data_IF_582049951499
#
_entry.id   IF_582049951499
#
_cell.length_a   1.000
_cell.length_b   1.000
_cell.length_c   1.000
_cell.angle_alpha   90.00
_cell.angle_beta   90.00
_cell.angle_gamma   90.00
#
_symmetry.space_group_name_H-M   'P 1'
#
loop_
_entity.id
_entity.type
_entity.pdbx_description
1 polymer ?
#
# COMPACT_ATOMS: atom_id res chain seq x y z
N UNK A 1 -11.55 -0.78 -25.23
CA UNK A 1 -10.34 -1.03 -24.37
C UNK A 1 -9.99 -2.25 -24.23
N UNK A 2 -8.69 -3.11 -24.89
CA UNK A 2 -8.31 -4.37 -24.47
C UNK A 2 -7.99 -4.44 -22.89
N UNK A 3 -8.84 -5.13 -22.26
CA UNK A 3 -9.04 -5.46 -20.95
C UNK A 3 -7.23 -5.88 -20.58
N UNK A 4 -7.10 -5.47 -19.71
CA UNK A 4 -5.29 -5.63 -19.27
C UNK A 4 -5.18 -7.20 -18.68
N UNK A 5 -5.20 -8.06 -19.33
CA UNK A 5 -5.33 -10.01 -18.05
C UNK A 5 -4.68 -9.82 -16.96
N UNK A 6 -3.27 -8.76 -16.63
CA UNK A 6 -2.63 -8.68 -16.00
C UNK A 6 -3.24 -7.55 -14.62
N UNK A 7 -4.77 -6.91 -15.27
CA UNK A 7 -4.90 -6.17 -13.95
C UNK A 7 -5.14 -7.09 -12.39
N UNK A 8 -4.76 -5.68 -11.61
CA UNK A 8 -5.01 -6.32 -10.32
C UNK A 8 -6.55 -6.23 -9.80
N UNK A 9 -6.59 -7.29 -9.31
CA UNK A 9 -8.39 -7.89 -8.99
C UNK A 9 -8.90 -6.89 -7.93
N UNK A 10 -8.09 -5.66 -7.34
CA UNK A 10 -8.87 -4.70 -6.24
C UNK A 10 -8.69 -3.67 -6.67
N UNK A 11 -8.12 -3.18 -8.57
CA UNK A 11 -8.14 -1.99 -8.63
C UNK A 11 -9.80 -1.27 -8.63
N UNK A 12 -10.64 -1.90 -8.64
CA UNK A 12 -11.79 -1.01 -8.88
C UNK A 12 -12.16 -0.60 -7.49
N UNK A 13 -12.00 -0.92 -6.21
CA UNK A 13 -12.08 -1.02 -5.09
C UNK A 13 -10.84 -0.37 -4.38
N UNK A 14 -9.65 -0.90 -4.51
CA UNK A 14 -8.41 0.07 -3.76
C UNK A 14 -8.43 1.61 -4.04
N UNK A 15 -8.82 1.85 -5.06
CA UNK A 15 -8.20 3.43 -5.42
C UNK A 15 -6.81 3.92 -5.84
N UNK A 16 -5.67 2.94 -5.22
CA UNK A 16 -4.62 3.82 -5.24
C UNK A 16 -3.97 3.41 -6.36
N UNK A 17 -4.60 3.08 -7.73
CA UNK A 17 -3.94 3.12 -8.93
C UNK A 17 -4.88 3.64 -9.76
N UNK A 18 -4.78 4.65 -10.80
CA UNK A 18 -5.86 5.39 -11.87
C UNK A 18 -5.89 4.46 -13.10
N UNK A 19 -4.65 3.93 -13.54
CA UNK A 19 -4.36 3.11 -14.70
C UNK A 19 -4.43 1.74 -15.01
N UNK A 20 -4.24 1.59 -13.55
CA UNK A 20 -3.98 -0.55 -13.56
C UNK A 20 -4.84 -1.29 -14.52
N UNK A 21 -6.14 -0.54 -14.83
CA UNK A 21 -6.81 -1.54 -16.08
C UNK A 21 -6.28 -1.06 -17.32
N UNK A 22 -5.27 -0.51 -17.58
CA UNK A 22 -4.55 -0.47 -19.20
C UNK A 22 -3.31 -1.09 -18.87
N UNK A 23 -2.78 -1.91 -20.01
CA UNK A 23 -1.55 -2.55 -20.50
C UNK A 23 -0.73 -1.12 -20.03
N UNK A 24 0.63 -2.04 -19.79
CA UNK A 24 2.01 -0.62 -19.52
C UNK A 24 1.77 -0.06 -20.48
N UNK A 25 2.12 -0.03 -22.06
CA UNK A 25 2.35 0.28 -23.08
C UNK A 25 1.44 1.25 -23.00
N UNK A 26 0.01 1.50 -23.15
CA UNK A 26 -1.09 2.22 -23.11
C UNK A 26 -0.71 3.34 -21.87
N UNK A 27 -0.70 2.91 -20.99
CA UNK A 27 -0.61 4.12 -19.83
C UNK A 27 0.68 5.27 -19.70
N UNK A 28 2.00 4.59 -20.53
CA UNK A 28 2.79 5.24 -21.15
C UNK A 28 2.04 6.18 -22.59
N UNK A 29 1.84 6.27 -23.12
CA UNK A 29 1.34 6.81 -24.50
C UNK A 29 -0.08 7.63 -23.76
N UNK A 30 -0.60 7.40 -22.68
CA UNK A 30 -1.89 8.22 -21.90
C UNK A 30 -0.80 9.27 -21.48
N UNK A 31 0.34 8.85 -20.82
CA UNK A 31 1.16 9.99 -20.11
C UNK A 31 1.60 10.86 -20.94
N UNK A 32 2.34 10.34 -22.13
CA UNK A 32 3.20 11.21 -22.97
C UNK A 32 1.91 12.16 -24.08
N UNK A 33 0.67 11.60 -23.95
CA UNK A 33 -0.17 12.26 -24.68
C UNK A 33 -0.71 13.77 -23.26
N UNK A 34 -0.51 13.02 -22.52
CA UNK A 34 -1.28 14.39 -21.40
C UNK A 34 -0.12 15.45 -21.26
N UNK A 35 1.35 14.93 -20.99
CA UNK A 35 2.42 15.70 -21.18
C UNK A 35 2.51 17.26 -22.21
N UNK A 36 2.02 15.96 -23.46
CA UNK A 36 2.62 17.30 -24.88
C UNK A 36 1.01 18.07 -24.95
N UNK A 37 -0.32 17.56 -24.19
CA UNK A 37 -1.50 18.85 -24.35
C UNK A 37 -0.93 19.42 -23.64
N UNK A 38 -0.10 19.19 -22.11
CA UNK A 38 0.21 20.49 -21.07
C UNK A 38 1.16 21.49 -22.03
N UNK A 39 2.29 20.75 -22.17
CA UNK A 39 3.64 21.36 -22.41
C UNK A 39 4.01 21.74 -24.34
N UNK A 40 3.25 20.99 -24.83
CA UNK A 40 3.71 21.38 -26.22
C UNK A 40 3.58 22.90 -27.03
N UNK A 41 2.85 23.40 -26.24
CA UNK A 41 2.73 25.02 -26.69
C UNK A 41 4.01 25.40 -26.60
N UNK A 42 4.64 25.08 -25.62
CA UNK A 42 5.46 25.92 -24.92
C UNK A 42 6.88 25.38 -25.08
N UNK A 43 7.30 24.03 -25.15
CA UNK A 43 8.56 23.67 -25.68
C UNK A 43 8.52 22.03 -26.22
N UNK A 44 9.44 21.42 -26.93
CA UNK A 44 9.28 20.21 -27.37
C UNK A 44 9.47 19.23 -26.14
N UNK A 45 8.77 17.90 -26.27
CA UNK A 45 8.49 17.28 -25.43
C UNK A 45 9.08 15.90 -25.42
N UNK A 46 10.02 15.34 -25.22
CA UNK A 46 10.90 13.74 -25.10
C UNK A 46 10.18 12.97 -25.09
N UNK A 47 10.14 11.97 -25.74
CA UNK A 47 9.78 10.29 -25.87
C UNK A 47 9.81 10.15 -24.49
N UNK A 48 8.49 9.69 -23.59
CA UNK A 48 8.39 8.95 -22.32
C UNK A 48 9.71 7.97 -21.94
N UNK A 49 10.64 7.67 -20.92
CA UNK A 49 11.02 6.68 -20.58
C UNK A 49 10.39 5.91 -19.64
N UNK A 50 10.02 4.61 -19.75
CA UNK A 50 9.35 3.45 -19.25
C UNK A 50 10.28 2.80 -18.58
N UNK A 51 9.58 2.32 -17.32
CA UNK A 51 10.31 1.44 -16.15
C UNK A 51 10.41 -0.08 -17.65
N UNK A 52 11.24 -1.14 -17.20
CA UNK A 52 11.41 -2.66 -17.67
C UNK A 52 10.42 -3.07 -16.95
N UNK A 53 10.54 -3.14 -15.56
CA UNK A 53 9.46 -3.85 -14.81
C UNK A 53 8.75 -2.92 -13.52
N UNK A 54 7.30 -2.35 -14.18
CA UNK A 54 6.70 -1.64 -13.22
C UNK A 54 5.37 -2.43 -12.63
N UNK A 55 6.46 -3.06 -11.98
CA UNK A 55 5.85 -4.03 -10.53
C UNK A 55 6.52 -4.07 -9.42
N UNK A 56 6.36 -3.96 -8.20
CA UNK A 56 7.08 -3.80 -7.23
C UNK A 56 7.96 -2.98 -6.52
N UNK A 57 7.53 -1.88 -7.45
CA UNK A 57 9.03 -0.43 -7.17
C UNK A 57 8.83 0.19 -5.96
N UNK A 58 7.81 0.22 -5.64
CA UNK A 58 7.11 1.11 -4.18
C UNK A 58 7.63 0.45 -2.90
N UNK A 59 9.10 1.28 -2.64
CA UNK A 59 9.88 1.03 -1.56
C UNK A 59 9.39 1.73 -0.39
N UNK A 60 8.30 2.56 -0.10
CA UNK A 60 7.74 3.56 1.04
C UNK A 60 6.68 2.51 0.92
N UNK A 61 5.58 1.46 1.72
CA UNK A 61 4.42 1.26 1.88
C UNK A 61 3.79 1.85 3.10
N UNK A 62 2.30 2.10 3.15
CA UNK A 62 2.03 2.35 4.65
C UNK A 62 0.58 1.38 4.07
N UNK A 63 0.60 0.64 5.27
CA UNK A 63 -1.12 0.22 5.35
C UNK A 63 -1.81 0.80 6.75
N UNK A 64 -3.01 0.26 6.90
CA UNK A 64 -3.95 1.28 7.45
C UNK A 64 -4.52 -0.21 8.17
N UNK A 65 -5.24 -0.79 9.23
CA UNK A 65 -5.31 -1.81 10.38
C UNK A 65 -6.82 -1.84 10.44
N UNK A 66 -7.41 -2.52 10.07
CA UNK A 66 -9.32 -2.43 10.97
C UNK A 66 -9.43 -3.49 11.07
N UNK A 67 -10.50 -4.07 11.72
CA UNK A 67 -11.45 -5.55 11.88
C UNK A 67 -12.30 -5.59 10.69
N UNK A 68 -12.28 -6.28 10.09
CA UNK A 68 -13.64 -6.95 9.24
C UNK A 68 -15.10 -7.35 9.95
N UNK A 69 -16.05 -7.47 9.32
CA UNK A 69 -17.46 -7.86 9.83
C UNK A 69 -17.19 -9.18 10.67
N UNK A 70 -16.37 -10.11 10.55
CA UNK A 70 -16.05 -11.42 11.03
C UNK A 70 -15.18 -11.39 12.26
N UNK A 71 -14.66 -9.83 12.84
CA UNK A 71 -13.87 -10.00 14.15
C UNK A 71 -12.25 -10.03 13.51
N UNK A 72 -12.13 -10.66 11.99
CA UNK A 72 -10.62 -10.59 11.60
C UNK A 72 -9.99 -9.25 11.59
N UNK A 73 -8.67 -9.03 12.16
CA UNK A 73 -7.77 -8.41 12.07
C UNK A 73 -7.39 -8.32 10.54
N UNK A 74 -7.33 -6.90 9.19
CA UNK A 74 -6.82 -6.65 8.02
C UNK A 74 -6.43 -5.94 7.64
N UNK A 75 -5.59 -5.97 6.91
CA UNK A 75 -4.56 -4.29 6.73
C UNK A 75 -4.65 -4.03 5.24
N UNK A 76 -4.29 -3.29 4.71
CA UNK A 76 -4.69 -2.84 3.27
C UNK A 76 -4.89 -0.85 3.19
N UNK A 77 -5.54 -0.73 2.34
CA UNK A 77 -5.39 0.50 1.67
C UNK A 77 -7.42 1.17 2.02
N UNK A 78 -7.60 2.67 2.36
CA UNK A 78 -8.61 3.15 2.88
C UNK A 78 -8.87 3.12 1.28
N UNK A 79 -10.75 2.73 1.26
CA UNK A 79 -11.33 2.85 -0.14
C UNK A 79 -11.69 4.15 -0.06
N UNK A 80 -11.22 4.69 -1.35
CA UNK A 80 -11.58 6.28 -1.74
C UNK A 80 -12.94 6.61 -1.58
N UNK A 81 -12.38 8.14 -0.52
CA UNK A 81 -13.56 8.90 -0.18
C UNK A 81 -14.49 8.43 1.36
N UNK A 82 -13.52 7.17 1.74
CA UNK A 82 -14.37 6.56 3.24
C UNK A 82 -13.19 6.01 3.98
N UNK A 83 -13.85 5.92 5.10
CA UNK A 83 -12.54 4.96 5.88
C UNK A 83 -12.69 3.52 6.08
N UNK A 84 -13.30 3.02 5.36
CA UNK A 84 -13.24 1.50 5.03
C UNK A 84 -12.22 0.82 4.11
N UNK A 85 -11.33 0.17 5.21
CA UNK A 85 -10.03 -0.57 4.63
C UNK A 85 -10.34 -1.56 3.63
N UNK A 86 -9.89 -1.50 2.39
CA UNK A 86 -9.85 -2.33 1.39
C UNK A 86 -8.49 -3.43 1.94
N UNK A 87 -9.22 -4.66 2.13
CA UNK A 87 -7.66 -5.60 2.59
C UNK A 87 -7.13 -6.23 1.26
N UNK A 88 -5.69 -5.42 1.48
CA UNK A 88 -4.89 -6.48 0.39
C UNK A 88 -3.81 -7.07 1.07
N UNK A 89 -3.79 -8.28 0.88
CA UNK A 89 -2.63 -9.69 0.92
C UNK A 89 -1.18 -9.52 0.40
N UNK A 90 -1.35 -8.93 -1.08
CA UNK A 90 -0.13 -8.27 -1.96
C UNK A 90 -0.73 -6.97 -2.70
N UNK A 91 0.43 -6.23 -3.15
CA UNK A 91 0.23 -5.58 -3.79
C UNK A 91 1.32 -5.23 -4.87
N UNK A 92 0.85 -5.65 -6.01
CA UNK A 92 1.47 -5.60 -7.22
C UNK A 92 2.62 -4.49 -7.85
N UNK A 93 2.11 -3.26 -6.79
CA UNK A 93 3.16 -2.16 -6.81
C UNK A 93 4.30 -1.98 -5.79
N UNK A 94 3.87 -2.33 -4.80
CA UNK A 94 4.49 -2.85 -3.33
C UNK A 94 5.60 -3.20 -3.32
N UNK A 95 6.42 -2.90 -2.73
CA UNK A 95 7.56 -3.85 -2.47
C UNK A 95 7.16 -5.34 -1.79
N UNK A 96 7.21 -6.31 -1.96
CA UNK A 96 6.85 -7.89 -1.45
C UNK A 96 7.28 -7.98 -0.12
N UNK A 97 8.66 -7.59 0.29
CA UNK A 97 8.95 -7.49 1.57
C UNK A 97 8.17 -6.58 2.43
N UNK A 98 7.48 -5.41 2.04
CA UNK A 98 7.05 -4.49 2.98
C UNK A 98 5.13 -5.52 2.89
N UNK A 99 5.21 -6.28 1.92
CA UNK A 99 3.78 -7.21 1.77
C UNK A 99 3.88 -8.12 3.32
N UNK A 100 5.27 -8.66 3.39
CA UNK A 100 5.36 -9.89 4.30
C UNK A 100 5.43 -9.35 5.71
N UNK A 101 6.13 -8.05 5.73
CA UNK A 101 6.46 -7.37 7.09
C UNK A 101 4.99 -7.19 7.80
N UNK A 102 3.74 -6.49 7.13
CA UNK A 102 2.57 -6.04 7.13
C UNK A 102 1.61 -7.27 7.83
N UNK A 103 1.96 -8.30 6.70
CA UNK A 103 1.24 -9.48 7.62
C UNK A 103 2.16 -10.79 8.20
N UNK A 104 2.82 -10.08 8.44
CA UNK A 104 3.96 -10.28 9.86
C UNK A 104 3.09 -9.76 10.99
N UNK A 105 3.01 -8.39 10.93
CA UNK A 105 2.75 -7.57 12.16
C UNK A 105 0.89 -7.75 12.12
N UNK A 106 0.39 -8.16 11.38
CA UNK A 106 -0.65 -8.83 11.55
C UNK A 106 -1.37 -9.64 12.52
N UNK A 107 -0.60 -11.35 11.83
CA UNK A 107 -0.29 -12.15 12.46
C UNK A 107 0.01 -11.89 14.25
N UNK A 108 0.90 -10.98 14.18
CA UNK A 108 1.71 -10.67 15.22
C UNK A 108 0.60 -9.69 16.46
N UNK A 109 -0.18 -9.10 16.07
CA UNK A 109 -1.20 -8.54 16.99
C UNK A 109 -2.03 -9.49 17.22
N UNK A 110 -2.62 -10.22 16.58
CA UNK A 110 -3.95 -11.96 16.92
C UNK A 110 -3.47 -12.30 18.19
N UNK A 111 -2.05 -12.97 17.65
CA UNK A 111 -0.95 -13.49 18.83
C UNK A 111 -0.91 -12.95 20.35
N UNK A 112 -0.59 -11.34 20.45
CA UNK A 112 -0.50 -10.58 21.53
C UNK A 112 -1.88 -10.31 21.80
N UNK A 113 -2.96 -10.97 21.32
CA UNK A 113 -4.23 -10.05 21.82
C UNK A 113 -4.41 -8.79 21.79
N UNK A 114 -3.74 -7.86 20.57
CA UNK A 114 -3.89 -6.32 19.96
C UNK A 114 -4.89 -6.52 19.44
N UNK A 115 -5.71 -5.07 19.28
CA UNK A 115 -6.95 -5.27 18.32
C UNK A 115 -6.54 -3.92 17.43
N UNK A 116 -6.60 -4.00 16.05
CA UNK A 116 -6.42 -2.63 15.11
C UNK A 116 -7.27 -1.57 15.72
N UNK A 117 -6.50 -0.07 15.38
CA UNK A 117 -7.77 0.84 15.73
C UNK A 117 -8.87 1.22 15.34
N UNK A 118 -9.95 1.24 15.46
CA UNK A 118 -11.17 2.04 15.10
C UNK A 118 -11.53 3.19 15.02
N UNK A 119 -11.74 3.85 14.18
CA UNK A 119 -11.44 5.11 13.96
C UNK A 119 -13.25 5.90 14.24
N UNK A 120 -14.40 5.11 13.63
CA UNK A 120 -15.04 5.48 14.38
C UNK A 120 -15.19 5.84 16.41
N UNK A 121 -14.93 4.62 17.12
CA UNK A 121 -14.98 4.57 17.92
C UNK A 121 -13.67 5.49 19.33
N UNK A 122 -12.80 4.96 18.31
CA UNK A 122 -11.59 5.74 18.65
C UNK A 122 -10.42 4.45 19.68
N UNK A 123 -11.11 3.25 19.61
CA UNK A 123 -10.73 2.14 20.36
C UNK A 123 -10.07 1.31 20.00
N UNK A 124 -8.70 0.94 20.40
CA UNK A 124 -7.57 -0.02 19.56
C UNK A 124 -6.53 0.64 19.62
N UNK A 125 -5.39 -0.38 19.15
CA UNK A 125 -3.93 -0.20 19.35
C UNK A 125 -3.13 -0.07 18.42
N UNK A 126 -3.28 -0.77 17.32
CA UNK A 126 -2.56 -0.26 15.76
C UNK A 126 -3.19 0.45 14.76
N UNK A 127 -2.86 1.33 14.31
CA UNK A 127 -4.38 2.37 13.00
C UNK A 127 -3.00 1.80 12.32
N UNK A 128 -1.67 2.04 11.78
CA UNK A 128 -0.93 1.97 10.65
C UNK A 128 0.31 1.40 10.84
N UNK A 129 0.52 0.96 9.55
CA UNK A 129 2.43 0.55 9.62
C UNK A 129 3.11 0.49 8.06
N UNK A 130 3.59 1.71 8.85
CA UNK A 130 5.27 1.87 7.45
C UNK A 130 5.86 1.56 7.31
N UNK A 131 6.20 0.93 6.12
CA UNK A 131 7.25 0.10 5.63
C UNK A 131 8.08 0.89 4.56
N UNK A 132 9.56 1.06 4.93
CA UNK A 132 10.19 1.86 4.12
C UNK A 132 11.95 0.77 3.62
N UNK A 133 11.58 0.87 2.13
CA UNK A 133 13.29 -0.24 2.10
C UNK A 133 14.43 0.54 1.19
N UNK A 134 15.87 1.05 2.23
CA UNK A 134 16.10 1.53 0.94
C UNK A 134 16.78 0.41 -0.30
N UNK A 135 16.54 0.72 -0.96
CA UNK A 135 16.44 0.00 -2.90
C UNK A 135 18.21 -0.08 -2.73
N UNK A 136 19.04 0.46 -2.39
CA UNK A 136 20.62 0.40 -2.45
C UNK A 136 21.09 -0.55 -1.58
N UNK A 137 20.63 -0.23 -0.19
CA UNK A 137 21.28 -0.47 1.21
C UNK A 137 20.56 -2.02 1.50
N UNK A 138 19.47 -2.14 1.10
CA UNK A 138 18.48 -3.35 1.25
C UNK A 138 17.90 -2.83 2.98
N UNK A 139 18.45 -1.85 3.74
CA UNK A 139 18.02 -1.84 4.73
C UNK A 139 16.41 -1.67 5.19
N UNK A 140 15.69 -2.08 5.89
CA UNK A 140 14.26 -1.72 6.47
C UNK A 140 13.79 -1.19 7.77
N UNK A 141 13.31 -0.21 7.60
CA UNK A 141 12.48 0.71 8.48
C UNK A 141 11.23 0.71 9.04
N UNK A 142 10.45 -0.11 10.02
CA UNK A 142 9.23 -0.06 10.54
C UNK A 142 8.49 0.59 11.27
N UNK A 143 7.52 1.15 10.61
CA UNK A 143 7.18 2.51 11.93
C UNK A 143 5.34 2.02 12.18
N UNK A 144 5.32 1.80 13.26
CA UNK A 144 4.10 1.15 13.72
C UNK A 144 3.23 2.60 14.62
N UNK A 145 2.14 3.26 13.97
CA UNK A 145 1.74 4.13 14.65
C UNK A 145 0.39 3.55 15.23
N UNK A 146 0.59 3.96 16.72
CA UNK A 146 -0.39 3.19 17.40
C UNK A 146 -1.28 4.42 18.07
N UNK A 147 -2.81 4.05 18.57
CA UNK A 147 -4.01 5.17 18.72
C UNK A 147 -3.38 5.17 20.89
N UNK A 148 -2.79 4.46 21.52
CA UNK A 148 -2.39 4.48 22.52
C UNK A 148 -0.68 4.76 22.46
N UNK A 149 -0.19 5.49 23.58
CA UNK A 149 1.52 5.71 23.64
C UNK A 149 1.34 4.38 24.65
N UNK A 150 0.61 3.64 25.20
CA UNK A 150 1.62 2.56 25.59
C UNK A 150 1.46 1.36 24.63
N UNK A 151 2.71 0.73 24.64
CA UNK A 151 2.93 -0.22 24.01
C UNK A 151 2.87 -1.61 24.81
N UNK A 152 1.57 -2.21 25.00
CA UNK A 152 1.54 -3.52 26.02
C UNK A 152 2.60 -4.84 25.38
N UNK A 153 3.68 -5.36 26.54
CA UNK A 153 4.74 -5.64 25.75
C UNK A 153 5.37 -5.83 24.53
N UNK A 154 5.82 -4.55 24.62
CA UNK A 154 6.92 -3.95 23.24
C UNK A 154 7.74 -4.77 22.91
N UNK A 155 8.62 -5.20 23.97
CA UNK A 155 10.04 -5.80 23.74
C UNK A 155 9.57 -7.14 23.05
N UNK A 156 8.57 -8.02 23.66
CA UNK A 156 8.40 -9.27 23.10
C UNK A 156 7.84 -9.09 21.61
N UNK A 157 6.77 -8.21 21.41
CA UNK A 157 6.30 -8.00 19.88
C UNK A 157 7.86 -7.60 19.20
N UNK A 158 8.50 -6.37 19.20
CA UNK A 158 9.62 -6.14 18.50
C UNK A 158 10.74 -7.78 18.28
N UNK A 159 10.95 -8.43 18.89
CA UNK A 159 12.02 -9.30 19.17
C UNK A 159 11.28 -10.73 18.25
N UNK A 160 10.01 -10.61 18.39
CA UNK A 160 9.20 -12.00 17.28
C UNK A 160 9.02 -10.72 15.68
N UNK A 161 8.81 -9.84 15.18
CA UNK A 161 8.95 -9.12 14.31
C UNK A 161 10.30 -9.13 13.48
#
# INVERSE_FOLDING_TARGET
MPKNINACPLYKKCGGCQLQNMPYSEQLSFKQARVIKLLGSFCHVDEIIGMDKPYNYRNKVQAAFSTDRRGNIISGVYQSSSHKVVAVERCMLEDEKADEIIGTVRKLLKSFKLKAYNEDTRQGFLRHVLVKRGFKSGQIMVVLVTGTPEFPKKRSFVNAL
#
